data_IF_133891206536
#
_entry.id   IF_133891206536
#
_cell.length_a   1.000
_cell.length_b   1.000
_cell.length_c   1.000
_cell.angle_alpha   90.00
_cell.angle_beta   90.00
_cell.angle_gamma   90.00
#
_symmetry.space_group_name_H-M   'P 1'
#
loop_
_entity.id
_entity.type
_entity.pdbx_description
1 polymer ?
#
# COMPACT_ATOMS: atom_id res chain seq x y z
N UNK A 1 22.11 -6.92 10.44
CA UNK A 1 22.75 -8.42 9.99
C UNK A 1 24.80 -8.91 9.82
N UNK A 2 25.12 -8.02 9.18
CA UNK A 2 26.40 -8.15 8.44
C UNK A 2 27.46 -7.88 9.78
N UNK A 3 27.08 -6.84 10.43
CA UNK A 3 27.91 -6.93 11.76
C UNK A 3 27.57 -8.32 12.48
N UNK A 4 26.83 -8.47 13.12
CA UNK A 4 26.19 -9.80 13.81
C UNK A 4 27.09 -11.02 13.18
N UNK A 5 26.90 -11.24 11.75
CA UNK A 5 27.80 -12.44 10.94
C UNK A 5 29.26 -12.32 11.29
N UNK A 6 29.51 -11.54 10.70
CA UNK A 6 30.97 -10.93 11.35
C UNK A 6 31.41 -11.25 12.42
N UNK A 7 30.98 -10.87 13.72
CA UNK A 7 31.41 -11.22 15.04
C UNK A 7 31.64 -12.75 14.87
N UNK A 8 30.59 -13.42 15.00
CA UNK A 8 30.71 -14.83 14.54
C UNK A 8 31.94 -15.84 13.86
N UNK A 9 31.93 -15.08 12.72
CA UNK A 9 33.27 -15.29 11.40
C UNK A 9 34.53 -14.55 12.15
N UNK A 10 34.80 -13.88 12.40
CA UNK A 10 36.06 -13.12 12.58
C UNK A 10 36.57 -12.47 13.91
N UNK A 11 35.70 -12.81 14.97
CA UNK A 11 36.41 -12.52 16.29
C UNK A 11 36.14 -14.14 16.81
N UNK A 12 35.64 -14.94 16.03
CA UNK A 12 35.57 -16.55 16.36
C UNK A 12 34.58 -16.72 17.54
N UNK A 13 33.54 -15.95 17.88
CA UNK A 13 32.45 -15.95 19.31
C UNK A 13 31.13 -17.36 18.63
N UNK A 14 30.92 -17.86 20.00
CA UNK A 14 29.60 -18.74 19.60
C UNK A 14 28.88 -18.01 18.81
N UNK A 15 27.60 -18.82 17.82
CA UNK A 15 26.98 -18.82 17.27
C UNK A 15 25.23 -18.19 18.41
N UNK A 16 25.49 -18.73 19.46
CA UNK A 16 24.97 -19.07 21.02
C UNK A 16 25.14 -17.75 21.76
N UNK A 17 26.21 -17.60 22.07
CA UNK A 17 26.23 -16.35 22.50
C UNK A 17 25.92 -14.85 21.57
N UNK A 18 26.09 -14.37 20.47
CA UNK A 18 25.53 -13.58 19.83
C UNK A 18 24.60 -13.75 19.82
N UNK A 19 24.04 -14.75 19.42
CA UNK A 19 22.39 -14.66 18.94
C UNK A 19 21.60 -14.40 20.30
N UNK A 20 22.53 -14.15 21.85
CA UNK A 20 21.87 -13.78 23.02
C UNK A 20 21.98 -12.62 22.92
N UNK A 21 23.09 -11.80 22.69
CA UNK A 21 23.18 -10.56 22.92
C UNK A 21 22.49 -9.71 21.80
N UNK A 22 22.43 -10.22 20.96
CA UNK A 22 21.62 -9.51 19.61
C UNK A 22 20.14 -9.94 20.12
N UNK A 23 19.51 -10.82 20.40
CA UNK A 23 18.49 -11.05 21.05
C UNK A 23 17.77 -11.59 19.42
N UNK A 24 18.51 -12.37 18.56
CA UNK A 24 18.18 -13.04 17.66
C UNK A 24 18.03 -14.53 17.60
N UNK A 25 16.98 -15.28 17.11
CA UNK A 25 17.07 -16.47 16.52
C UNK A 25 18.64 -17.61 16.69
N UNK A 26 18.74 -18.56 17.24
CA UNK A 26 19.87 -18.92 16.79
C UNK A 26 19.99 -19.42 15.21
N UNK A 27 18.81 -20.14 15.27
CA UNK A 27 18.77 -20.46 13.73
C UNK A 27 18.58 -19.62 12.71
N UNK A 28 18.22 -18.49 12.41
CA UNK A 28 18.36 -17.29 11.84
C UNK A 28 20.06 -17.14 11.72
N UNK A 29 20.60 -17.01 12.90
CA UNK A 29 22.25 -16.40 12.65
C UNK A 29 23.15 -17.71 12.19
N UNK A 30 22.82 -18.73 12.24
CA UNK A 30 23.40 -20.07 11.82
C UNK A 30 23.31 -20.14 10.32
N UNK A 31 22.02 -20.26 9.97
CA UNK A 31 21.59 -19.91 8.29
C UNK A 31 22.37 -19.36 7.73
N UNK A 32 22.67 -17.71 8.26
CA UNK A 32 23.42 -16.81 7.48
C UNK A 32 24.84 -16.82 7.85
N UNK A 33 25.39 -17.50 8.92
CA UNK A 33 26.54 -18.01 9.10
C UNK A 33 27.15 -19.00 8.03
N UNK A 34 26.53 -20.15 7.49
CA UNK A 34 26.72 -21.19 7.14
C UNK A 34 26.71 -20.44 5.50
N UNK A 35 25.47 -19.37 5.24
CA UNK A 35 25.37 -19.08 3.88
C UNK A 35 26.63 -18.02 3.97
N UNK A 36 27.38 -17.74 4.54
CA UNK A 36 28.64 -16.46 4.52
C UNK A 36 29.97 -17.49 4.21
N UNK A 37 29.80 -19.12 4.73
CA UNK A 37 31.26 -19.59 5.22
C UNK A 37 30.71 -20.49 3.41
N UNK A 38 29.71 -20.71 3.00
CA UNK A 38 29.46 -21.45 1.63
C UNK A 38 30.16 -20.63 0.37
N UNK A 39 29.84 -19.08 0.57
CA UNK A 39 29.74 -18.31 -0.72
C UNK A 39 31.05 -17.24 -1.05
N UNK A 40 31.81 -17.57 0.59
CA UNK A 40 33.21 -16.36 0.26
C UNK A 40 33.32 -14.79 -0.03
N UNK A 41 31.77 -14.09 -0.70
CA UNK A 41 31.52 -13.47 -0.61
C UNK A 41 31.31 -12.38 0.25
N UNK A 42 32.52 -10.98 0.56
CA UNK A 42 31.99 -10.35 1.30
C UNK A 42 31.34 -9.69 0.92
N UNK A 43 30.85 -9.15 -0.12
CA UNK A 43 29.50 -8.16 0.35
C UNK A 43 27.95 -8.90 -0.31
N UNK A 44 27.89 -10.23 0.64
CA UNK A 44 26.81 -10.80 0.64
C UNK A 44 25.49 -10.29 1.55
N UNK A 45 24.80 -9.13 0.60
CA UNK A 45 23.46 -8.71 0.93
C UNK A 45 22.75 -8.96 1.90
N UNK A 46 22.36 -9.26 2.92
CA UNK A 46 21.42 -9.80 3.90
C UNK A 46 19.87 -9.30 3.80
N UNK A 47 19.73 -9.21 2.85
CA UNK A 47 18.38 -8.69 2.84
C UNK A 47 17.09 -9.62 3.21
N UNK A 48 16.06 -8.80 3.58
CA UNK A 48 15.13 -9.99 4.74
C UNK A 48 14.16 -10.23 3.21
N UNK A 49 14.36 -11.98 3.24
CA UNK A 49 13.32 -12.47 2.18
C UNK A 49 12.23 -11.69 1.56
N UNK A 50 11.73 -10.51 2.56
CA UNK A 50 10.27 -9.86 1.77
C UNK A 50 10.78 -9.33 0.49
N UNK A 51 12.14 -8.53 0.56
CA UNK A 51 12.59 -7.96 -0.73
C UNK A 51 12.44 -8.04 -1.22
N UNK A 52 12.99 -9.54 -1.80
CA UNK A 52 13.63 -10.28 -3.12
C UNK A 52 12.19 -10.75 -3.85
N UNK A 53 10.94 -10.50 -3.40
CA UNK A 53 9.63 -10.49 -4.43
C UNK A 53 9.31 -9.04 -4.16
N UNK A 54 9.29 -7.82 -3.86
CA UNK A 54 9.16 -7.34 -4.93
C UNK A 54 9.22 -6.44 -6.51
N UNK A 55 8.21 -6.42 -6.90
CA UNK A 55 8.42 -6.13 -8.14
C UNK A 55 8.71 -5.08 -8.74
N UNK A 56 8.42 -3.94 -8.14
CA UNK A 56 8.87 -2.57 -8.17
C UNK A 56 9.79 -1.79 -7.33
N UNK A 57 10.63 -1.41 -7.32
CA UNK A 57 11.38 -0.02 -6.90
C UNK A 57 10.26 1.03 -5.69
N UNK A 58 11.06 1.17 -4.84
CA UNK A 58 10.14 2.27 -3.98
C UNK A 58 9.44 3.39 -4.86
N UNK A 59 10.88 3.95 -5.64
CA UNK A 59 10.24 5.14 -6.37
C UNK A 59 9.30 4.89 -7.29
N UNK A 60 9.27 3.73 -8.17
CA UNK A 60 8.59 3.55 -8.52
C UNK A 60 7.27 3.11 -8.26
N UNK A 61 7.19 2.37 -6.82
CA UNK A 61 5.75 2.51 -6.17
C UNK A 61 5.42 3.10 -5.69
N UNK A 62 6.02 4.49 -5.43
CA UNK A 62 5.99 6.21 -5.46
C UNK A 62 4.96 6.60 -6.08
N UNK A 63 5.63 6.49 -7.38
CA UNK A 63 4.90 7.24 -8.44
C UNK A 63 3.44 6.29 -8.85
N UNK A 64 3.50 4.95 -8.79
CA UNK A 64 1.98 4.46 -9.09
C UNK A 64 1.04 4.51 -7.83
N UNK A 65 1.35 4.97 -6.61
CA UNK A 65 0.41 5.34 -5.88
C UNK A 65 0.16 6.90 -5.84
N UNK A 66 1.29 7.61 -6.48
CA UNK A 66 0.83 9.00 -6.86
C UNK A 66 -0.58 9.41 -7.60
N UNK A 67 -0.16 8.79 -8.67
CA UNK A 67 -0.81 8.04 -10.14
C UNK A 67 -2.52 7.84 -9.39
N UNK A 68 -2.52 6.92 -8.69
CA UNK A 68 -3.95 6.21 -7.81
C UNK A 68 -4.74 7.63 -7.17
N UNK A 69 -3.76 8.01 -6.23
CA UNK A 69 -4.47 9.33 -5.57
C UNK A 69 -4.62 10.43 -6.63
N UNK A 70 -4.02 10.58 -7.99
CA UNK A 70 -4.37 11.85 -8.53
C UNK A 70 -6.02 11.67 -9.28
N UNK A 71 -5.87 9.92 -9.86
CA UNK A 71 -6.96 9.55 -10.45
C UNK A 71 -8.47 9.41 -9.65
N UNK A 72 -8.30 9.20 -8.27
CA UNK A 72 -9.45 9.58 -6.79
C UNK A 72 -9.69 11.00 -7.01
N UNK A 73 -8.59 11.68 -6.79
CA UNK A 73 -9.19 12.82 -6.91
C UNK A 73 -10.09 13.54 -7.94
N UNK A 74 -9.79 13.30 -8.87
CA UNK A 74 -10.97 13.54 -10.38
C UNK A 74 -11.27 12.77 -10.41
N UNK A 75 -12.54 12.00 -9.35
CA UNK A 75 -13.27 10.81 -9.46
C UNK A 75 -13.44 10.22 -10.39
N UNK A 76 -12.29 9.27 -10.80
CA UNK A 76 -12.02 8.60 -11.31
C UNK A 76 -11.25 7.17 -10.48
N UNK A 77 -11.49 6.88 -9.61
CA UNK A 77 -11.23 6.01 -8.54
C UNK A 77 -11.08 4.50 -8.76
N UNK A 78 -9.51 4.14 -8.78
CA UNK A 78 -9.11 2.83 -9.74
C UNK A 78 -9.73 1.90 -8.24
N UNK A 79 -10.32 0.46 -8.49
CA UNK A 79 -10.72 -0.41 -7.92
C UNK A 79 -9.45 -1.41 -7.74
N UNK A 80 -9.58 -2.83 -6.86
CA UNK A 80 -8.60 -3.18 -6.69
C UNK A 80 -7.95 -4.25 -7.83
N UNK A 81 -9.13 -4.68 -8.92
CA UNK A 81 -8.79 -5.56 -10.01
C UNK A 81 -7.92 -4.26 -10.78
N UNK A 82 -8.71 -3.15 -11.39
CA UNK A 82 -8.12 -1.95 -12.29
C UNK A 82 -7.00 -1.47 -11.89
N UNK A 83 -6.26 -1.20 -10.52
CA UNK A 83 -4.77 -1.33 -10.06
C UNK A 83 -4.20 -2.41 -10.14
N UNK A 84 -4.37 -3.31 -9.92
CA UNK A 84 -3.66 -4.73 -10.30
C UNK A 84 -3.62 -4.80 -12.52
N UNK A 85 -4.49 -4.53 -12.83
CA UNK A 85 -3.70 -4.12 -14.83
C UNK A 85 -3.31 -3.01 -14.95
N UNK A 86 -3.58 -2.32 -14.49
CA UNK A 86 -2.28 -0.72 -14.35
C UNK A 86 -1.37 -1.35 -13.51
N UNK A 87 -0.85 -2.13 -12.37
CA UNK A 87 0.55 -2.61 -12.10
C UNK A 87 1.00 -3.36 -13.10
N UNK A 88 0.62 -4.59 -13.58
CA UNK A 88 0.43 -5.34 -15.34
C UNK A 88 1.12 -4.62 -15.69
N UNK A 89 0.35 -3.73 -16.97
CA UNK A 89 0.42 -2.43 -17.89
C UNK A 89 1.89 -2.21 -17.76
N UNK A 90 2.28 -1.15 -16.39
CA UNK A 90 3.41 -0.75 -16.05
C UNK A 90 4.39 -1.59 -15.85
N UNK A 91 4.72 -2.48 -15.30
CA UNK A 91 5.67 -3.88 -14.98
C UNK A 91 5.95 -4.20 -16.96
N UNK A 92 5.06 -4.06 -17.52
CA UNK A 92 5.38 -4.43 -18.98
C UNK A 92 6.31 -3.23 -19.61
N UNK A 93 5.59 -2.26 -19.42
CA UNK A 93 6.00 -1.15 -20.08
C UNK A 93 7.77 -0.81 -19.77
N UNK A 94 7.90 -0.90 -18.30
CA UNK A 94 9.07 -0.85 -17.66
C UNK A 94 10.10 -1.64 -17.87
N UNK A 95 9.87 -3.10 -18.41
CA UNK A 95 10.51 -4.73 -18.73
C UNK A 95 10.79 -5.29 -17.23
N UNK A 96 10.11 -5.02 -16.39
CA UNK A 96 10.09 -5.57 -14.84
C UNK A 96 10.22 -7.09 -14.84
N UNK A 97 10.83 -7.81 -14.20
CA UNK A 97 10.42 -8.91 -13.84
C UNK A 97 9.22 -9.60 -13.30
N UNK A 98 7.93 -10.26 -13.57
CA UNK A 98 7.11 -9.88 -12.56
C UNK A 98 6.77 -11.25 -12.66
N UNK A 99 5.55 -11.77 -11.81
CA UNK A 99 5.08 -12.85 -11.85
C UNK A 99 4.42 -14.30 -12.86
N UNK A 100 4.84 -14.54 -13.42
CA UNK A 100 3.90 -15.45 -14.89
C UNK A 100 2.65 -15.39 -14.61
N UNK A 101 2.09 -16.11 -13.63
CA UNK A 101 0.45 -15.66 -13.25
C UNK A 101 -0.06 -14.29 -13.68
N UNK A 102 0.69 -13.41 -13.22
CA UNK A 102 0.09 -11.90 -13.79
C UNK A 102 -0.32 -11.87 -15.02
N UNK A 103 0.44 -12.61 -16.11
CA UNK A 103 0.21 -12.60 -17.48
C UNK A 103 -0.93 -13.80 -17.37
N UNK A 104 -0.96 -14.73 -16.85
CA UNK A 104 -2.63 -15.83 -17.02
C UNK A 104 -3.35 -15.19 -16.34
N UNK A 105 -3.50 -14.35 -15.67
CA UNK A 105 -4.99 -13.86 -14.97
C UNK A 105 -5.11 -12.28 -15.38
N UNK A 106 -4.50 -11.58 -16.39
CA UNK A 106 -4.31 -10.65 -16.59
C UNK A 106 -4.66 -8.89 -15.98
N UNK A 107 -3.80 -9.19 -14.67
CA UNK A 107 -3.80 -8.54 -13.88
C UNK A 107 -2.84 -8.65 -12.47
N UNK A 108 -2.33 -8.17 -11.64
CA UNK A 108 -1.57 -8.37 -10.61
C UNK A 108 -2.56 -8.48 -9.69
N UNK A 109 -1.59 -9.86 -8.61
CA UNK A 109 -2.88 -10.55 -7.64
C UNK A 109 -2.69 -10.22 -6.46
N UNK A 110 -3.84 -10.09 -5.77
CA UNK A 110 -4.01 -9.40 -4.79
C UNK A 110 -3.14 -9.70 -3.34
N UNK A 111 -2.54 -10.17 -3.26
CA UNK A 111 -1.29 -10.58 -2.71
C UNK A 111 -0.13 -9.12 -2.92
N UNK A 112 0.09 -8.93 -3.89
CA UNK A 112 1.29 -7.80 -4.38
C UNK A 112 0.41 -6.91 -4.14
N UNK A 113 -1.14 -6.54 -4.27
CA UNK A 113 -1.93 -4.93 -4.18
C UNK A 113 -1.45 -4.84 -2.56
N UNK A 114 -1.57 -5.74 -1.51
CA UNK A 114 -1.87 -5.32 0.10
C UNK A 114 -0.37 -5.22 0.00
N UNK A 115 1.10 -5.23 -0.51
CA UNK A 115 2.30 -5.66 -0.20
C UNK A 115 2.45 -3.79 -0.56
N UNK A 116 2.67 -3.26 -1.39
CA UNK A 116 2.92 -1.44 -1.82
C UNK A 116 2.01 -0.87 -1.03
N UNK A 117 0.56 -1.38 -0.97
CA UNK A 117 -0.58 -0.42 0.58
C UNK A 117 0.06 -0.41 1.95
N UNK A 118 1.20 -1.74 2.25
CA UNK A 118 1.69 -1.51 3.33
C UNK A 118 2.46 -0.96 3.63
N UNK A 119 3.50 -0.61 2.81
CA UNK A 119 4.46 0.41 2.47
C UNK A 119 4.16 1.71 2.24
N UNK A 120 3.18 1.95 1.70
CA UNK A 120 2.41 3.61 1.29
C UNK A 120 1.39 3.94 2.14
N UNK A 121 1.37 3.90 3.24
CA UNK A 121 0.02 4.39 4.13
C UNK A 121 -1.19 5.77 3.75
N UNK A 122 -0.64 6.51 2.87
CA UNK A 122 -1.46 7.39 2.07
C UNK A 122 -2.49 6.49 1.40
N UNK A 123 -2.36 5.42 0.61
CA UNK A 123 -3.45 4.22 0.34
C UNK A 123 -4.03 4.02 1.36
N UNK A 124 -5.63 4.22 0.65
CA UNK A 124 -6.80 3.38 1.30
C UNK A 124 -7.76 2.75 0.48
N UNK A 125 -7.86 1.31 0.63
CA UNK A 125 -8.89 1.10 -0.13
C UNK A 125 -10.31 1.30 0.50
N UNK A 126 -11.06 2.17 -0.31
CA UNK A 126 -12.44 2.80 0.80
C UNK A 126 -13.83 1.95 -0.55
N UNK A 127 -14.90 1.72 0.02
CA UNK A 127 -15.39 1.49 -0.76
C UNK A 127 -16.29 2.76 -1.55
N UNK A 128 -16.28 2.76 -2.99
CA UNK A 128 -17.04 3.94 -3.26
C UNK A 128 -18.72 3.88 -2.58
N UNK A 129 -19.09 5.46 -2.16
CA UNK A 129 -20.35 5.33 -1.87
C UNK A 129 -20.51 5.89 -3.22
N UNK A 130 -22.28 5.29 -3.66
CA UNK A 130 -22.75 5.73 -4.58
C UNK A 130 -22.90 7.26 -4.51
N UNK A 131 -22.48 8.38 -4.94
CA UNK A 131 -22.46 9.44 -5.45
C UNK A 131 -21.95 9.60 -6.95
N UNK A 132 -22.71 9.59 -7.44
CA UNK A 132 -22.45 10.27 -8.87
C UNK A 132 -21.67 11.56 -9.37
N UNK A 133 -21.44 11.86 -10.08
CA UNK A 133 -20.29 12.37 -10.64
C UNK A 133 -21.24 13.87 -10.57
N UNK A 134 -22.61 13.64 -11.01
CA UNK A 134 -23.46 15.04 -11.13
C UNK A 134 -23.94 15.22 -9.83
N UNK A 135 -24.07 14.45 -8.56
CA UNK A 135 -24.24 14.68 -7.37
C UNK A 135 -23.14 15.35 -6.68
N UNK A 136 -21.89 15.10 -6.98
CA UNK A 136 -20.58 15.39 -6.66
C UNK A 136 -20.63 17.44 -7.10
N UNK A 137 -20.79 17.24 -8.32
CA UNK A 137 -20.70 18.86 -8.93
C UNK A 137 -21.72 19.29 -8.56
N UNK A 138 -22.98 19.12 -8.36
CA UNK A 138 -24.29 19.66 -7.75
C UNK A 138 -24.33 20.04 -6.38
N UNK A 139 -22.84 19.69 -5.67
CA UNK A 139 -22.73 19.93 -4.24
C UNK A 139 -21.71 21.52 -4.26
N UNK A 140 -22.22 22.94 -4.60
CA UNK A 140 -21.48 23.51 -5.25
C UNK A 140 -21.85 24.73 -4.01
N UNK A 141 -21.41 25.80 -3.24
CA UNK A 141 -21.44 26.83 -2.62
C UNK A 141 -23.05 27.42 -3.36
N UNK A 142 -23.17 27.74 -4.45
CA UNK A 142 -24.20 28.60 -4.71
C UNK A 142 -25.29 27.48 -4.98
N UNK A 143 -25.41 26.44 -5.12
CA UNK A 143 -26.52 25.41 -4.66
C UNK A 143 -26.71 25.06 -3.18
N UNK A 144 -25.82 24.99 -2.81
CA UNK A 144 -26.20 24.55 -1.16
C UNK A 144 -26.72 26.27 -0.67
N UNK A 145 -26.65 27.10 -0.78
CA UNK A 145 -26.50 28.31 -0.37
C UNK A 145 -28.28 28.61 -0.82
N UNK A 146 -28.64 28.30 -2.05
CA UNK A 146 -29.52 28.24 -2.40
C UNK A 146 -30.97 27.41 -1.67
N UNK A 147 -30.25 26.15 -1.82
CA UNK A 147 -31.01 25.18 -0.80
C UNK A 147 -31.41 25.94 0.36
N UNK A 148 -30.69 26.38 1.56
CA UNK A 148 -30.58 26.68 2.65
C UNK A 148 -31.31 27.97 3.14
N UNK A 149 -31.47 28.72 1.80
CA UNK A 149 -32.20 30.32 1.72
C UNK A 149 -33.80 29.19 1.60
N UNK A 150 -34.05 28.38 0.35
CA UNK A 150 -35.48 28.20 0.57
C UNK A 150 -36.12 27.42 1.47
N UNK A 151 -34.82 26.68 2.53
CA UNK A 151 -35.33 26.03 4.20
C UNK A 151 -35.90 26.97 4.46
N UNK A 152 -34.87 27.95 4.82
CA UNK A 152 -35.66 28.76 5.89
C UNK A 152 -36.61 29.15 5.60
N UNK A 153 -36.34 30.22 3.94
CA UNK A 153 -37.83 30.47 3.79
C UNK A 153 -39.08 29.94 3.71
N UNK A 154 -39.59 28.43 4.21
CA UNK A 154 -40.29 27.20 3.97
C UNK A 154 -40.74 27.45 5.69
N UNK A 155 -39.23 27.31 6.62
CA UNK A 155 -38.94 27.73 8.08
C UNK A 155 -39.94 28.62 8.58
N UNK A 156 -39.54 29.94 7.92
CA UNK A 156 -40.43 31.04 8.63
C UNK A 156 -41.95 30.99 7.90
N UNK A 157 -42.09 30.58 7.08
CA UNK A 157 -43.60 30.97 6.48
C UNK A 157 -44.58 29.72 7.10
N UNK A 158 -44.37 28.56 7.28
CA UNK A 158 -44.53 27.36 8.38
C UNK A 158 -44.23 26.92 9.65
N UNK A 159 -45.53 27.14 10.53
CA UNK A 159 -44.98 26.52 11.58
C UNK A 159 -45.16 25.09 11.67
N UNK A 160 -43.50 24.70 11.56
CA UNK A 160 -43.54 23.59 11.65
C UNK A 160 -43.51 22.86 13.22
N UNK A 161 -44.71 22.57 13.67
CA UNK A 161 -44.47 21.60 15.12
C UNK A 161 -43.88 20.81 14.71
N UNK A 162 -43.04 21.08 15.21
CA UNK A 162 -41.53 19.48 15.80
C UNK A 162 -42.53 18.58 17.00
N UNK A 163 -42.86 17.54 15.96
CA UNK A 163 -43.62 16.43 17.07
C UNK A 163 -42.57 15.43 17.46
N UNK A 164 -42.37 15.65 18.85
CA UNK A 164 -41.18 14.60 19.28
C UNK A 164 -41.18 13.62 19.07
N UNK A 165 -42.24 12.94 18.81
CA UNK A 165 -42.23 11.94 18.82
C UNK A 165 -42.09 10.48 17.29
N UNK A 166 -41.40 11.65 16.10
CA UNK A 166 -40.78 11.50 15.18
C UNK A 166 -39.85 11.52 15.01
N UNK A 167 -38.65 11.34 16.09
CA UNK A 167 -37.53 11.42 15.83
C UNK A 167 -36.82 10.20 16.15
#
# INVERSE_FOLDING_TARGET
>A
MELVVAEVVENKKTVRSVAKDFKLSRTTLARYVDDRRKTENPDMCYKKSRVTKQVFSEEEEQLLADYVIKSSRMFHGLSISATGKLALEYAKRNSKPYPESWDKNGEAGIDWFYGPMKRHPRLSVRMPEATSLARACAFNRYNVNTFFNNYETILGRENFSLDPSRV
#
